data_IF_881497350080
#
_entry.id   IF_881497350080
#
_cell.length_a   1.000
_cell.length_b   1.000
_cell.length_c   1.000
_cell.angle_alpha   90.00
_cell.angle_beta   90.00
_cell.angle_gamma   90.00
#
_symmetry.space_group_name_H-M   'P 1'
#
loop_
_entity.id
_entity.type
_entity.pdbx_description
1 polymer ?
#
# COMPACT_ATOMS: atom_id res chain seq x y z
N UNK A 1 -23.68 -18.30 -57.54
CA UNK A 1 -25.34 -18.59 -57.65
C UNK A 1 -25.46 -19.81 -56.36
N UNK A 2 -26.32 -19.21 -54.91
CA UNK A 2 -27.22 -19.93 -53.99
C UNK A 2 -27.39 -18.58 -53.59
N UNK A 3 -29.10 -18.17 -53.72
CA UNK A 3 -29.47 -17.47 -53.29
C UNK A 3 -30.55 -17.66 -52.14
N UNK A 4 -30.90 -17.68 -50.82
CA UNK A 4 -31.96 -17.56 -49.89
C UNK A 4 -32.20 -16.27 -49.34
N UNK A 5 -33.16 -15.64 -48.91
CA UNK A 5 -33.41 -14.75 -48.28
C UNK A 5 -33.77 -14.32 -46.84
N UNK A 6 -33.78 -12.98 -46.33
CA UNK A 6 -34.38 -12.26 -45.36
C UNK A 6 -34.92 -13.07 -44.60
N UNK A 7 -35.41 -12.46 -42.95
CA UNK A 7 -36.21 -12.35 -42.75
C UNK A 7 -35.69 -10.82 -40.96
N UNK A 8 -36.81 -9.95 -41.17
CA UNK A 8 -36.56 -8.70 -40.18
C UNK A 8 -37.17 -8.88 -38.94
N UNK A 9 -37.11 -8.53 -38.22
CA UNK A 9 -38.11 -8.45 -36.68
C UNK A 9 -37.38 -7.92 -35.39
N UNK A 10 -37.37 -6.57 -34.87
CA UNK A 10 -37.05 -5.99 -33.63
C UNK A 10 -39.16 -5.47 -33.61
N UNK A 11 -39.45 -5.09 -32.34
CA UNK A 11 -39.18 -5.35 -30.74
C UNK A 11 -39.84 -5.49 -29.94
N UNK A 12 -39.84 -6.39 -28.88
CA UNK A 12 -40.64 -6.04 -27.71
C UNK A 12 -40.25 -5.32 -26.11
N UNK A 13 -40.81 -4.27 -26.13
CA UNK A 13 -40.98 -3.49 -24.64
C UNK A 13 -42.04 -4.05 -23.58
N UNK A 14 -41.10 -4.41 -22.12
CA UNK A 14 -41.56 -4.60 -20.79
C UNK A 14 -40.29 -4.24 -19.57
N UNK A 15 -40.05 -3.65 -18.63
CA UNK A 15 -40.76 -2.46 -17.82
C UNK A 15 -40.61 -3.20 -16.49
N UNK A 16 -40.54 -3.19 -15.75
CA UNK A 16 -41.11 -3.38 -14.37
C UNK A 16 -40.20 -2.69 -13.64
N UNK A 17 -40.09 -1.48 -12.98
CA UNK A 17 -39.98 -0.75 -12.02
C UNK A 17 -40.65 -1.81 -10.49
N UNK A 18 -40.12 -1.52 -9.49
CA UNK A 18 -40.89 -1.21 -8.14
C UNK A 18 -39.35 -1.17 -7.01
N UNK A 19 -39.30 -0.11 -6.33
CA UNK A 19 -40.14 0.64 -5.62
C UNK A 19 -39.76 0.34 -3.33
N UNK A 20 -39.26 1.40 -3.12
CA UNK A 20 -39.00 1.54 -1.52
C UNK A 20 -37.80 1.73 -1.20
N UNK A 21 -37.14 2.72 -0.55
CA UNK A 21 -37.33 3.89 0.32
C UNK A 21 -38.12 3.45 1.96
N UNK A 22 -36.74 4.08 2.67
CA UNK A 22 -36.83 4.21 3.83
C UNK A 22 -36.48 5.37 4.97
N UNK A 23 -36.96 6.28 5.13
CA UNK A 23 -36.29 7.49 5.57
C UNK A 23 -36.91 7.06 6.92
N UNK A 24 -36.61 7.25 7.90
CA UNK A 24 -37.12 7.49 9.60
C UNK A 24 -35.76 8.70 10.18
N UNK A 25 -36.87 9.62 10.26
CA UNK A 25 -35.91 10.72 11.32
C UNK A 25 -36.79 11.19 12.40
N UNK A 26 -36.51 11.30 13.47
CA UNK A 26 -37.26 12.29 15.05
C UNK A 26 -37.77 10.98 15.85
N UNK A 27 -37.80 11.22 17.02
CA UNK A 27 -38.19 12.24 17.84
C UNK A 27 -37.53 11.95 19.35
N UNK A 28 -37.58 13.07 19.59
CA UNK A 28 -37.23 13.97 21.56
C UNK A 28 -38.16 13.31 22.09
N UNK A 29 -37.44 13.09 23.61
CA UNK A 29 -38.41 13.42 24.75
C UNK A 29 -37.43 13.70 25.81
N UNK A 30 -38.08 14.31 26.28
CA UNK A 30 -37.37 15.51 27.56
C UNK A 30 -37.78 15.11 28.91
N UNK A 31 -36.90 15.21 29.92
CA UNK A 31 -36.79 15.77 31.36
C UNK A 31 -36.83 14.41 32.17
N UNK A 32 -36.16 14.71 33.25
CA UNK A 32 -36.28 13.63 34.92
C UNK A 32 -35.21 14.23 35.24
N UNK A 33 -35.29 14.71 36.53
CA UNK A 33 -34.43 15.94 37.35
C UNK A 33 -33.61 14.78 38.44
N UNK A 34 -32.23 15.15 38.93
CA UNK A 34 -31.63 16.03 40.20
C UNK A 34 -31.53 14.42 40.72
N UNK A 35 -30.05 14.02 41.30
CA UNK A 35 -29.81 13.42 42.29
C UNK A 35 -28.31 13.63 42.16
N UNK A 36 -27.88 14.72 43.17
CA UNK A 36 -26.59 14.63 43.60
C UNK A 36 -26.23 14.10 44.55
N UNK A 37 -25.17 13.09 44.16
CA UNK A 37 -24.38 11.87 45.01
C UNK A 37 -22.86 12.27 44.42
N UNK A 38 -21.95 12.68 45.54
CA UNK A 38 -20.65 12.71 45.40
C UNK A 38 -19.95 11.25 44.92
N UNK A 39 -19.78 10.94 43.71
CA UNK A 39 -18.91 10.26 43.11
C UNK A 39 -17.65 10.31 43.26
N UNK A 40 -16.33 9.62 44.10
CA UNK A 40 -15.34 9.68 43.62
C UNK A 40 -14.97 9.73 41.86
N UNK A 41 -13.86 10.12 41.38
CA UNK A 41 -13.95 9.95 39.42
C UNK A 41 -13.39 8.76 39.51
N UNK A 42 -14.23 7.99 38.68
CA UNK A 42 -13.65 6.29 38.14
C UNK A 42 -12.04 6.83 37.56
N UNK A 43 -11.10 5.96 37.47
CA UNK A 43 -10.12 6.32 36.64
C UNK A 43 -10.60 6.43 34.92
N UNK A 44 -9.92 7.10 34.30
CA UNK A 44 -10.37 7.53 33.07
C UNK A 44 -10.09 6.31 32.22
N UNK A 45 -11.44 6.02 31.34
CA UNK A 45 -11.57 5.39 30.60
C UNK A 45 -10.98 5.80 29.63
N UNK A 46 -9.72 4.93 28.79
CA UNK A 46 -9.14 5.56 27.84
C UNK A 46 -10.09 5.62 26.79
N UNK A 47 -10.42 7.02 25.91
CA UNK A 47 -11.17 7.09 24.93
C UNK A 47 -11.00 6.37 24.01
N UNK A 48 -11.96 5.62 23.04
CA UNK A 48 -11.74 4.57 22.04
C UNK A 48 -11.04 5.49 21.37
N UNK A 49 -9.66 4.57 20.54
CA UNK A 49 -8.95 5.22 19.78
C UNK A 49 -9.34 5.61 18.78
N UNK A 50 -9.62 6.92 18.11
CA UNK A 50 -10.37 7.59 16.57
C UNK A 50 -10.21 6.46 15.81
N UNK A 51 -11.68 6.62 15.73
CA UNK A 51 -12.25 5.63 13.88
C UNK A 51 -11.03 5.96 13.10
N UNK A 52 -10.09 5.20 12.31
CA UNK A 52 -9.54 5.53 11.61
C UNK A 52 -10.61 6.01 10.17
N UNK A 53 -10.48 7.21 9.20
CA UNK A 53 -11.03 7.82 8.10
C UNK A 53 -10.33 6.66 7.29
N UNK A 54 -11.02 5.76 7.06
CA UNK A 54 -11.14 5.19 5.61
C UNK A 54 -10.66 5.31 4.40
N UNK A 55 -12.00 6.18 4.12
CA UNK A 55 -11.98 7.35 3.31
C UNK A 55 -10.82 8.39 2.28
N UNK A 56 -9.77 8.67 3.23
CA UNK A 56 -8.50 9.29 2.94
C UNK A 56 -7.53 8.26 1.75
N UNK A 57 -7.23 8.60 1.03
CA UNK A 57 -5.98 8.28 0.63
C UNK A 57 -4.67 8.09 1.50
N UNK A 58 -3.71 7.03 1.92
CA UNK A 58 -3.15 7.17 2.60
C UNK A 58 -1.75 7.90 1.59
N UNK A 59 -1.88 8.25 0.71
CA UNK A 59 -1.01 8.88 -0.46
C UNK A 59 -1.19 10.48 -0.61
N UNK A 60 -2.54 10.74 0.21
CA UNK A 60 -2.83 12.25 0.57
C UNK A 60 -1.93 13.19 0.99
N UNK A 61 -0.92 12.05 2.21
CA UNK A 61 0.23 12.01 3.36
C UNK A 61 1.64 12.64 2.79
N UNK A 62 1.50 12.21 1.42
CA UNK A 62 2.96 11.89 0.72
C UNK A 62 2.50 13.42 -0.12
N UNK A 63 1.65 14.23 -0.37
CA UNK A 63 1.78 14.71 -0.98
C UNK A 63 2.28 16.24 -0.12
N UNK A 64 3.52 16.42 -0.47
CA UNK A 64 4.53 17.58 0.38
C UNK A 64 5.65 16.60 0.80
N UNK A 65 6.01 15.79 1.07
CA UNK A 65 7.13 15.36 1.10
C UNK A 65 7.94 15.42 -0.56
N UNK A 66 8.80 16.15 -0.41
CA UNK A 66 9.44 16.55 -1.55
C UNK A 66 11.03 15.52 -1.69
N UNK A 67 10.78 14.85 -2.46
CA UNK A 67 12.08 14.33 -2.94
C UNK A 67 12.50 15.43 -3.46
N UNK A 68 14.41 15.17 -3.37
CA UNK A 68 15.52 16.05 -4.60
C UNK A 68 15.84 16.96 -2.92
N UNK A 69 16.63 16.52 -2.78
CA UNK A 69 18.02 17.55 -2.13
C UNK A 69 19.06 16.87 -2.96
N UNK A 70 19.66 16.89 -3.92
CA UNK A 70 21.01 16.30 -3.98
C UNK A 70 22.08 16.16 -3.43
N UNK A 71 22.41 15.08 -2.19
CA UNK A 71 23.83 15.62 -1.69
C UNK A 71 25.04 15.00 -2.26
N UNK A 72 25.51 15.71 -3.10
CA UNK A 72 26.41 15.48 -3.88
C UNK A 72 27.60 14.95 -2.98
N UNK A 73 27.66 13.10 -3.21
CA UNK A 73 28.95 12.71 -3.03
C UNK A 73 28.93 12.21 -1.37
N UNK A 74 27.82 12.47 -0.57
CA UNK A 74 27.73 11.42 0.58
C UNK A 74 27.39 10.41 0.32
N UNK A 75 27.98 9.21 1.16
CA UNK A 75 27.48 8.12 1.86
C UNK A 75 26.30 8.31 2.18
N UNK A 76 25.21 7.97 1.33
CA UNK A 76 23.83 7.93 2.14
C UNK A 76 23.91 6.33 2.80
N UNK A 77 24.02 7.21 4.31
CA UNK A 77 23.87 5.66 5.11
C UNK A 77 22.99 6.45 6.55
N UNK A 78 21.84 5.87 5.75
CA UNK A 78 20.23 5.76 7.23
C UNK A 78 21.07 4.87 8.45
N UNK A 79 21.01 5.87 9.39
CA UNK A 79 21.72 4.65 10.98
C UNK A 79 20.04 3.56 11.14
N UNK A 80 20.95 2.35 10.95
CA UNK A 80 19.04 1.12 10.99
C UNK A 80 18.48 2.14 12.22
N UNK A 81 17.57 2.31 12.58
CA UNK A 81 16.10 1.97 13.72
C UNK A 81 16.47 1.22 14.58
N UNK A 82 16.77 1.49 15.79
CA UNK A 82 16.77 0.57 16.60
C UNK A 82 15.05 0.10 17.34
N UNK A 83 14.76 -0.94 17.80
CA UNK A 83 13.45 -1.08 19.20
C UNK A 83 13.59 -0.02 20.12
N UNK A 84 14.54 0.47 20.62
CA UNK A 84 14.33 1.61 21.33
C UNK A 84 14.03 2.29 21.10
N UNK A 85 14.36 3.09 19.83
CA UNK A 85 13.91 4.67 19.29
C UNK A 85 12.22 4.37 18.62
N UNK A 86 11.86 3.18 18.69
CA UNK A 86 10.69 3.08 18.25
C UNK A 86 9.77 3.33 18.95
N UNK A 87 9.01 4.76 18.49
CA UNK A 87 7.63 5.32 18.82
C UNK A 87 6.29 4.83 18.84
N UNK A 88 6.73 3.49 17.84
CA UNK A 88 5.30 2.56 17.82
C UNK A 88 5.73 1.19 18.16
N UNK A 89 4.97 0.59 19.20
CA UNK A 89 5.64 -0.80 19.76
C UNK A 89 4.87 -2.03 18.41
N UNK A 90 5.84 -2.90 18.15
CA UNK A 90 5.48 -3.78 17.49
C UNK A 90 4.53 -4.82 18.43
N UNK A 91 3.63 -5.99 17.33
CA UNK A 91 3.19 -5.56 15.86
C UNK A 91 2.75 -4.26 15.61
N UNK A 92 3.33 -3.28 14.55
CA UNK A 92 2.67 -2.14 14.20
C UNK A 92 1.48 -2.44 13.46
N UNK A 93 1.20 -3.84 13.29
CA UNK A 93 -0.38 -4.44 12.98
C UNK A 93 -0.97 -5.38 12.92
N UNK A 94 -1.88 -5.89 12.84
CA UNK A 94 -2.55 -7.39 13.20
C UNK A 94 -2.10 -7.23 11.59
N UNK A 95 -1.62 -9.11 11.23
CA UNK A 95 -1.16 -9.73 10.13
C UNK A 95 -2.47 -10.38 10.15
N UNK A 96 -2.92 -10.73 11.15
CA UNK A 96 -4.38 -11.87 11.21
C UNK A 96 -5.46 -11.31 10.44
N UNK A 97 -5.47 -10.26 10.32
CA UNK A 97 -6.36 -8.56 10.14
C UNK A 97 -6.66 -8.58 8.21
N UNK A 98 -5.08 -8.69 7.81
CA UNK A 98 -4.85 -8.22 6.46
C UNK A 98 -5.56 -9.02 5.54
N UNK A 99 -6.57 -7.94 4.75
CA UNK A 99 -7.54 -9.06 3.63
C UNK A 99 -7.01 -8.84 1.93
N UNK A 100 -6.05 -7.65 2.27
CA UNK A 100 -5.77 -7.56 0.38
C UNK A 100 -4.21 -6.68 0.75
N UNK A 101 -3.68 -7.00 0.08
CA UNK A 101 -2.25 -6.84 -0.33
C UNK A 101 -1.90 -5.75 -1.81
N UNK A 102 -1.39 -4.20 -2.09
CA UNK A 102 -0.95 -3.90 -3.50
C UNK A 102 0.31 -3.95 -3.23
N UNK A 103 1.09 -3.83 -4.04
CA UNK A 103 2.28 -4.03 -4.54
C UNK A 103 2.77 -3.04 -5.94
N UNK A 104 2.87 -1.97 -5.39
CA UNK A 104 3.39 -1.44 -7.11
C UNK A 104 4.84 -0.74 -7.04
N UNK A 105 5.29 -1.13 -7.87
CA UNK A 105 6.77 -1.19 -8.45
C UNK A 105 6.40 0.02 -9.91
N UNK A 106 7.35 1.01 -9.75
CA UNK A 106 7.73 1.94 -11.00
C UNK A 106 9.10 2.58 -11.17
N UNK A 107 9.05 2.25 -12.49
CA UNK A 107 10.95 2.78 -12.39
C UNK A 107 10.47 3.26 -14.06
N UNK A 108 10.79 4.54 -13.86
CA UNK A 108 11.45 5.67 -15.03
C UNK A 108 13.23 5.55 -15.69
N UNK A 109 13.73 4.46 -15.81
CA UNK A 109 15.06 4.64 -15.98
C UNK A 109 15.36 5.22 -17.12
N UNK A 110 17.15 5.00 -17.57
CA UNK A 110 17.40 5.40 -19.06
C UNK A 110 17.50 3.92 -19.92
N UNK A 111 16.95 3.14 -19.28
CA UNK A 111 16.91 1.54 -19.78
C UNK A 111 15.83 2.02 -21.58
N UNK A 112 16.02 1.26 -22.53
CA UNK A 112 15.26 1.07 -23.69
C UNK A 112 13.82 0.28 -23.36
N UNK A 113 14.28 -0.38 -22.14
CA UNK A 113 13.14 -1.04 -21.18
C UNK A 113 12.33 -0.40 -20.40
N UNK A 114 12.50 0.95 -20.70
CA UNK A 114 11.84 1.99 -19.02
C UNK A 114 10.51 2.60 -20.05
N UNK A 115 9.23 3.38 -19.25
CA UNK A 115 9.29 2.57 -17.98
C UNK A 115 8.92 1.50 -17.90
N UNK A 116 9.28 1.07 -16.16
CA UNK A 116 8.91 -0.84 -15.94
C UNK A 116 7.74 -0.07 -14.61
N UNK A 117 6.55 -0.73 -15.25
CA UNK A 117 5.40 -0.85 -14.03
C UNK A 117 5.47 -2.45 -13.60
N UNK A 118 4.82 -2.62 -12.31
CA UNK A 118 4.48 -4.01 -12.09
C UNK A 118 3.08 -3.03 -10.58
N UNK A 119 2.35 -3.92 -10.85
CA UNK A 119 1.22 -3.89 -10.07
C UNK A 119 0.83 -5.64 -9.65
N UNK A 120 0.78 -6.07 -8.21
CA UNK A 120 0.31 -6.69 -7.65
C UNK A 120 -0.90 -7.24 -6.64
N UNK A 121 -1.51 -7.37 -6.88
CA UNK A 121 -2.38 -7.29 -5.69
C UNK A 121 -2.57 -9.40 -5.33
N UNK A 122 -2.59 -8.45 -3.73
CA UNK A 122 -2.91 -10.04 -3.30
C UNK A 122 -4.45 -9.68 -2.43
N UNK A 123 -5.29 -10.93 -2.61
CA UNK A 123 -6.43 -10.88 -1.61
C UNK A 123 -6.65 -12.30 -1.09
N UNK A 124 -7.07 -12.49 0.23
CA UNK A 124 -6.92 -12.91 1.13
C UNK A 124 -8.15 -14.06 0.82
N UNK A 125 -8.26 -15.50 0.17
CA UNK A 125 -8.59 -16.68 -0.06
C UNK A 125 -9.02 -17.55 0.15
N UNK A 126 -9.91 -18.51 1.22
CA UNK A 126 -9.78 -19.93 1.80
C UNK A 126 -8.58 -19.63 2.56
N UNK A 127 -7.68 -20.12 2.67
CA UNK A 127 -6.61 -20.67 3.61
C UNK A 127 -4.97 -19.54 3.12
N UNK A 128 -5.36 -19.14 1.88
CA UNK A 128 -4.25 -18.65 1.43
C UNK A 128 -4.98 -17.01 0.80
N UNK A 129 -3.91 -16.85 -0.32
CA UNK A 129 -4.41 -15.58 -1.12
C UNK A 129 -4.45 -15.91 -2.72
N UNK A 130 -5.62 -15.24 -2.96
CA UNK A 130 -4.95 -15.21 -4.43
C UNK A 130 -4.57 -14.42 -5.63
N UNK A 131 -3.75 -14.13 -6.25
CA UNK A 131 -2.95 -12.94 -6.61
C UNK A 131 -3.26 -13.02 -8.23
N UNK A 132 -2.44 -11.88 -8.50
CA UNK A 132 -3.02 -10.98 -10.16
C UNK A 132 -1.80 -10.19 -9.72
N UNK A 133 -0.61 -10.26 -11.05
CA UNK A 133 0.44 -9.75 -11.32
C UNK A 133 0.31 -9.01 -12.76
N UNK A 134 0.44 -7.45 -12.87
CA UNK A 134 0.16 -6.95 -14.35
C UNK A 134 1.90 -6.19 -14.46
N UNK A 135 2.70 -7.16 -15.53
CA UNK A 135 3.60 -6.50 -15.96
C UNK A 135 3.74 -5.57 -17.09
N UNK A 136 4.62 -4.35 -17.18
CA UNK A 136 4.69 -4.17 -18.17
C UNK A 136 6.25 -3.12 -18.55
N UNK A 137 6.81 -2.99 -19.18
CA UNK A 137 8.09 -2.67 -19.99
C UNK A 137 8.26 -2.41 -20.78
N UNK A 138 9.11 -0.80 -21.05
CA UNK A 138 9.22 -0.17 -22.61
C UNK A 138 8.03 1.01 -22.26
N UNK A 139 8.15 2.16 -23.58
CA UNK A 139 6.97 3.10 -23.34
C UNK A 139 5.88 2.22 -24.20
N UNK A 140 4.76 2.47 -23.93
CA UNK A 140 3.28 2.03 -23.93
C UNK A 140 2.82 1.68 -25.57
N UNK A 141 3.81 3.72 -26.05
CA UNK A 141 3.07 3.86 -27.48
C UNK A 141 4.47 2.70 -28.62
N UNK A 142 5.59 1.91 -27.63
CA UNK A 142 6.04 1.17 -28.66
C UNK A 142 6.16 0.16 -29.19
N UNK A 143 5.50 -0.47 -30.12
CA UNK A 143 5.41 -2.00 -30.46
C UNK A 143 6.39 -3.19 -29.78
N UNK A 144 7.52 -2.57 -28.98
CA UNK A 144 8.25 -3.17 -28.23
C UNK A 144 7.97 -3.31 -26.41
N UNK A 145 7.14 -3.07 -26.31
CA UNK A 145 6.04 -2.72 -25.10
C UNK A 145 6.50 -4.15 -24.72
N UNK A 146 6.84 -4.64 -23.50
CA UNK A 146 6.99 -5.98 -22.95
C UNK A 146 5.91 -5.67 -21.92
N UNK A 147 5.00 -7.01 -22.07
CA UNK A 147 3.68 -7.08 -20.76
C UNK A 147 3.48 -8.46 -21.02
N UNK A 148 3.28 -8.82 -19.91
CA UNK A 148 3.17 -9.97 -18.63
C UNK A 148 2.12 -9.72 -17.45
N UNK A 149 0.96 -11.30 -17.93
CA UNK A 149 -0.51 -10.68 -16.76
C UNK A 149 0.10 -12.78 -16.13
N UNK A 150 0.09 -12.06 -14.99
CA UNK A 150 -0.01 -13.68 -14.26
C UNK A 150 -0.92 -13.70 -12.94
N UNK A 151 -1.31 -14.80 -12.69
CA UNK A 151 -2.55 -15.11 -11.75
C UNK A 151 -2.22 -16.22 -11.44
N UNK A 152 -2.62 -16.94 -9.81
CA UNK A 152 -2.65 -18.12 -9.02
C UNK A 152 -3.20 -17.51 -7.58
N UNK A 153 -2.66 -18.50 -6.89
CA UNK A 153 -2.82 -18.44 -5.71
C UNK A 153 -1.48 -18.99 -4.78
N UNK A 154 -1.45 -18.29 -3.73
CA UNK A 154 0.04 -18.51 -2.68
C UNK A 154 -0.67 -18.83 -1.11
N UNK A 155 0.09 -20.10 -0.10
CA UNK A 155 0.00 -20.55 0.88
C UNK A 155 -0.29 -19.09 1.33
N UNK A 156 -1.08 -19.28 2.67
CA UNK A 156 -0.80 -18.04 4.06
C UNK A 156 0.15 -18.14 5.03
N UNK A 157 1.41 -19.18 5.02
CA UNK A 157 2.31 -19.20 5.40
C UNK A 157 3.30 -18.13 4.84
N UNK A 158 3.31 -18.49 3.58
CA UNK A 158 4.35 -17.52 2.75
C UNK A 158 3.92 -16.25 2.28
N UNK A 159 2.48 -15.53 2.89
CA UNK A 159 2.05 -14.67 3.18
C UNK A 159 2.24 -13.79 4.90
N UNK A 160 2.23 -14.99 5.20
CA UNK A 160 2.80 -14.48 6.80
C UNK A 160 3.90 -14.18 7.35
N UNK A 161 4.12 -14.86 6.32
CA UNK A 161 6.48 -14.72 6.40
C UNK A 161 6.54 -13.08 6.50
N UNK A 162 5.96 -12.37 5.14
CA UNK A 162 6.33 -11.25 4.65
C UNK A 162 5.21 -10.46 5.58
N UNK A 163 4.41 -10.53 6.20
CA UNK A 163 3.54 -9.97 7.10
C UNK A 163 4.07 -9.55 8.70
N UNK A 164 4.78 -10.59 8.66
CA UNK A 164 5.67 -10.60 10.18
C UNK A 164 6.87 -10.32 10.42
N UNK A 165 7.39 -9.81 8.72
CA UNK A 165 8.90 -9.18 8.87
C UNK A 165 8.07 -8.04 9.14
N UNK A 166 7.09 -7.17 7.83
CA UNK A 166 6.70 -5.94 8.02
C UNK A 166 6.08 -5.28 9.48
N UNK A 167 5.41 -6.26 10.15
CA UNK A 167 5.00 -6.14 11.25
C UNK A 167 5.98 -5.86 12.80
N UNK A 168 6.97 -6.64 12.32
CA UNK A 168 8.00 -5.68 13.10
C UNK A 168 9.12 -4.89 12.74
N UNK A 169 9.08 -4.71 11.68
CA UNK A 169 9.58 -3.13 11.39
C UNK A 169 9.67 -1.97 12.44
N UNK A 170 10.78 -1.58 13.32
CA UNK A 170 11.00 -0.73 13.93
C UNK A 170 10.74 0.75 13.42
N UNK A 171 9.55 1.51 14.01
CA UNK A 171 9.11 2.91 13.51
C UNK A 171 9.42 4.10 14.19
N UNK A 172 9.95 5.40 13.34
CA UNK A 172 9.86 6.46 14.13
C UNK A 172 8.99 8.02 13.27
N UNK A 173 8.52 8.81 14.48
CA UNK A 173 7.69 10.02 13.73
C UNK A 173 8.79 10.78 12.19
N UNK A 174 8.14 10.85 11.56
CA UNK A 174 8.00 11.48 10.57
C UNK A 174 8.42 13.02 10.82
N UNK A 175 9.54 13.92 11.08
CA UNK A 175 9.33 15.64 11.21
C UNK A 175 9.78 15.95 10.23
N UNK A 176 8.69 16.99 9.46
CA UNK A 176 9.41 17.87 8.46
C UNK A 176 10.54 19.01 8.65
N UNK A 177 10.71 19.26 9.90
CA UNK A 177 11.54 20.38 10.88
C UNK A 177 13.21 20.10 10.73
N UNK A 178 14.04 20.91 10.03
CA UNK A 178 15.29 20.82 9.50
C UNK A 178 16.47 20.35 11.01
N UNK A 179 15.38 20.78 12.01
CA UNK A 179 16.19 20.70 13.91
C UNK A 179 15.48 19.42 14.34
N UNK A 180 14.97 18.14 13.58
CA UNK A 180 14.66 17.01 14.09
C UNK A 180 15.56 15.98 13.39
N UNK A 181 15.64 15.17 13.94
CA UNK A 181 16.93 13.68 13.52
C UNK A 181 16.60 13.13 12.32
N UNK A 182 15.03 12.92 11.96
CA UNK A 182 14.58 11.60 11.25
C UNK A 182 13.94 12.85 9.97
N UNK A 183 13.88 13.36 9.07
CA UNK A 183 13.06 13.69 8.18
C UNK A 183 13.49 12.82 6.74
N UNK A 184 12.58 11.68 6.38
CA UNK A 184 13.11 11.11 5.69
C UNK A 184 13.44 11.89 4.03
N UNK A 185 15.00 11.35 3.56
CA UNK A 185 15.44 11.77 2.42
C UNK A 185 15.78 10.09 1.59
N UNK A 186 15.45 10.64 0.62
CA UNK A 186 15.61 8.71 -0.56
C UNK A 186 17.63 8.95 -0.52
N UNK A 187 17.95 7.51 -0.82
CA UNK A 187 18.88 7.37 -1.04
C UNK A 187 19.46 7.70 -1.97
N UNK A 188 20.50 8.20 -2.46
CA UNK A 188 21.08 8.55 -3.55
C UNK A 188 22.88 8.96 -4.11
N UNK A 189 23.24 7.54 -5.38
CA UNK A 189 23.85 8.50 -5.69
C UNK A 189 23.37 8.91 -7.28
N UNK A 190 23.95 9.92 -7.30
CA UNK A 190 23.00 10.30 -8.35
C UNK A 190 23.26 9.70 -9.97
N UNK A 191 22.42 9.07 -10.10
CA UNK A 191 22.64 8.37 -11.51
C UNK A 191 21.14 8.36 -12.80
N UNK A 192 19.97 8.50 -11.97
CA UNK A 192 19.19 8.05 -12.77
C UNK A 192 17.54 8.39 -11.99
N UNK A 193 15.84 8.25 -12.46
CA UNK A 193 15.29 8.35 -11.80
C UNK A 193 14.98 7.21 -10.46
N UNK A 194 14.59 7.23 -9.44
CA UNK A 194 14.08 6.35 -8.16
C UNK A 194 13.71 5.38 -8.89
N UNK A 195 13.16 3.68 -8.56
CA UNK A 195 12.23 3.12 -8.38
C UNK A 195 11.70 3.55 -7.23
N UNK A 196 10.52 3.32 -7.78
CA UNK A 196 9.13 4.02 -6.70
C UNK A 196 8.75 2.40 -6.06
N UNK A 197 8.49 2.03 -5.02
CA UNK A 197 7.80 1.07 -4.85
C UNK A 197 6.88 1.33 -3.44
N UNK A 198 5.97 0.98 -3.58
CA UNK A 198 4.75 0.88 -2.60
C UNK A 198 3.99 -0.38 -2.37
N UNK A 199 3.93 -0.70 -0.86
CA UNK A 199 3.60 -1.63 -0.24
C UNK A 199 2.37 -1.28 0.35
N UNK A 200 0.85 -1.38 -0.18
CA UNK A 200 -0.35 -1.12 0.65
C UNK A 200 -1.10 -2.28 1.41
N UNK A 201 -1.40 -2.26 2.54
CA UNK A 201 -1.93 -3.47 3.62
C UNK A 201 -3.17 -2.73 3.26
N UNK A 202 -4.49 -3.49 3.20
CA UNK A 202 -5.46 -3.44 3.92
C UNK A 202 -6.10 -4.57 4.64
N UNK A 203 -6.28 -3.60 5.82
CA UNK A 203 -7.29 -4.33 6.98
C UNK A 203 -8.79 -3.70 6.93
N UNK A 204 -9.26 -4.46 8.08
CA UNK A 204 -10.83 -5.20 8.25
C UNK A 204 -10.97 -3.14 8.70
N UNK A 205 -10.18 -2.05 9.35
CA UNK A 205 -9.99 -1.15 10.03
C UNK A 205 -9.14 0.03 9.94
N UNK A 206 -8.17 -0.47 8.93
CA UNK A 206 -6.69 0.57 8.67
C UNK A 206 -6.45 0.22 7.42
N UNK A 207 -6.16 1.08 6.67
CA UNK A 207 -4.73 1.20 5.29
C UNK A 207 -3.37 1.71 5.95
N UNK A 208 -2.39 0.91 5.99
CA UNK A 208 -0.83 1.15 6.30
C UNK A 208 -0.19 0.80 4.76
N UNK A 209 0.40 2.56 4.62
CA UNK A 209 1.28 2.37 3.07
C UNK A 209 2.60 2.31 3.74
N UNK A 210 3.15 1.60 2.88
CA UNK A 210 4.63 1.71 3.28
C UNK A 210 5.17 2.35 1.83
N UNK A 211 6.25 2.94 1.55
CA UNK A 211 6.55 4.01 0.79
C UNK A 211 8.01 4.03 0.83
N UNK A 212 8.83 3.40 -0.34
CA UNK A 212 10.15 4.55 -0.67
C UNK A 212 10.21 5.29 -2.57
N UNK A 213 11.31 5.85 -2.67
CA UNK A 213 11.99 6.29 -3.86
C UNK A 213 13.26 6.11 -3.71
N UNK A 214 13.92 5.03 -3.13
CA UNK A 214 15.36 4.68 -2.77
C UNK A 214 16.03 3.85 -4.26
N UNK A 215 17.22 4.35 -4.28
CA UNK A 215 17.96 3.71 -5.01
C UNK A 215 18.81 2.56 -4.39
N UNK A 216 18.85 0.78 -4.80
CA UNK A 216 19.67 0.00 -4.18
C UNK A 216 18.85 -1.77 -3.80
N UNK A 217 19.56 -2.21 -3.42
CA UNK A 217 19.33 -3.57 -3.29
C UNK A 217 18.07 -3.82 -2.10
N UNK A 218 18.22 -2.77 -0.84
CA UNK A 218 17.19 -2.78 0.04
C UNK A 218 16.72 -1.66 0.17
N UNK A 219 16.51 -0.37 -0.60
CA UNK A 219 15.79 0.58 -1.26
C UNK A 219 15.07 1.10 0.12
N UNK A 220 15.93 1.61 1.21
CA UNK A 220 15.96 2.12 2.67
C UNK A 220 16.05 3.62 2.41
N UNK A 221 15.98 4.23 3.05
CA UNK A 221 14.00 4.18 4.17
C UNK A 221 13.18 4.39 3.07
N UNK A 222 11.91 3.74 4.54
CA UNK A 222 10.96 3.61 3.84
C UNK A 222 10.14 4.62 4.51
N UNK A 223 9.05 5.24 4.06
CA UNK A 223 7.98 6.27 4.75
C UNK A 223 7.06 5.63 5.09
N UNK A 224 6.48 5.33 6.23
CA UNK A 224 5.16 4.75 6.58
C UNK A 224 3.85 5.67 6.99
N UNK A 225 2.85 5.12 6.53
CA UNK A 225 1.49 6.06 6.59
C UNK A 225 0.63 4.91 7.22
N UNK A 226 0.50 5.35 8.63
CA UNK A 226 -0.20 4.46 9.67
C UNK A 226 -1.33 5.62 10.22
N UNK A 227 -2.70 5.31 10.74
CA UNK A 227 -3.78 6.17 10.90
C UNK A 227 -3.65 7.60 10.60
N UNK A 228 -3.36 8.02 9.31
CA UNK A 228 -3.35 9.51 8.87
C UNK A 228 -1.60 9.93 9.96
N UNK A 229 -0.65 8.95 10.43
CA UNK A 229 0.52 9.69 10.54
C UNK A 229 1.57 9.16 9.67
N UNK A 230 2.80 10.12 9.48
CA UNK A 230 4.18 9.24 8.91
C UNK A 230 4.71 8.99 10.01
N UNK A 231 5.29 7.97 9.45
CA UNK A 231 6.77 7.38 9.86
C UNK A 231 7.99 7.29 9.30
N UNK A 232 9.30 7.21 9.77
CA UNK A 232 10.15 6.49 8.68
C UNK A 232 10.36 5.06 9.45
N UNK A 233 10.84 4.05 8.48
CA UNK A 233 11.38 2.65 8.96
C UNK A 233 12.47 2.77 8.28
N UNK A 234 13.96 2.62 8.24
CA UNK A 234 15.44 2.21 8.00
C UNK A 234 15.44 0.79 8.28
N UNK A 235 14.99 -0.29 7.63
CA UNK A 235 15.42 -1.48 7.97
C UNK A 235 15.16 -2.40 6.55
N UNK A 236 16.76 -2.95 6.33
CA UNK A 236 16.48 -3.90 5.04
C UNK A 236 15.44 -5.09 5.42
N UNK A 237 15.04 -5.43 6.46
CA UNK A 237 14.15 -6.24 6.68
C UNK A 237 12.93 -6.48 5.44
N UNK A 238 12.16 -4.88 4.98
CA UNK A 238 11.54 -4.77 4.27
C UNK A 238 12.01 -5.34 3.04
N UNK A 239 13.17 -4.76 2.43
CA UNK A 239 13.15 -5.46 0.96
C UNK A 239 13.59 -6.78 1.34
N UNK A 240 14.10 -7.61 1.87
CA UNK A 240 14.12 -9.41 2.47
C UNK A 240 12.53 -9.33 2.12
N UNK A 241 12.06 -8.77 2.87
CA UNK A 241 10.40 -9.74 3.04
C UNK A 241 9.73 -9.35 1.69
N UNK A 242 9.75 -8.18 1.02
CA UNK A 242 9.78 -8.06 -0.20
C UNK A 242 10.15 -8.72 -1.53
N UNK A 243 11.22 -9.44 -1.16
CA UNK A 243 11.88 -10.00 -2.31
C UNK A 243 11.51 -11.53 -2.10
N UNK A 244 11.12 -12.21 -1.37
CA UNK A 244 10.72 -13.75 -0.44
C UNK A 244 9.82 -13.68 -1.41
N UNK A 245 8.71 -12.78 -0.80
CA UNK A 245 7.35 -12.75 -1.69
C UNK A 245 7.51 -12.66 -3.10
N UNK A 246 8.49 -11.93 -3.62
CA UNK A 246 8.40 -11.59 -5.17
C UNK A 246 9.13 -13.09 -5.83
N UNK A 247 9.73 -13.74 -4.73
CA UNK A 247 9.89 -15.02 -5.45
C UNK A 247 9.13 -16.47 -5.68
N UNK A 248 8.39 -16.64 -4.55
CA UNK A 248 7.02 -17.22 -4.18
C UNK A 248 6.44 -17.11 -5.38
N UNK A 249 5.93 -15.23 -5.48
CA UNK A 249 4.67 -15.18 -6.67
C UNK A 249 5.55 -15.30 -7.88
N UNK A 250 7.00 -15.56 -8.18
CA UNK A 250 7.14 -15.40 -9.45
C UNK A 250 7.04 -13.78 -9.91
N UNK A 251 6.83 -12.76 -9.38
CA UNK A 251 6.68 -11.86 -9.63
C UNK A 251 7.73 -10.47 -9.60
N UNK A 252 8.75 -10.52 -9.71
CA UNK A 252 10.48 -10.26 -9.57
C UNK A 252 10.05 -9.18 -10.53
N UNK A 253 9.91 -7.53 -10.05
CA UNK A 253 10.00 -6.26 -11.35
C UNK A 253 11.11 -6.66 -12.06
N UNK A 254 12.42 -7.22 -11.47
CA UNK A 254 13.60 -6.83 -11.92
C UNK A 254 13.89 -7.92 -13.09
N UNK A 255 13.34 -8.95 -13.00
CA UNK A 255 12.96 -10.19 -13.71
C UNK A 255 12.27 -10.33 -15.28
N UNK A 256 12.15 -9.11 -15.89
CA UNK A 256 12.06 -9.21 -17.20
C UNK A 256 13.71 -10.10 -18.13
N UNK A 257 13.85 -11.65 -17.79
CA UNK A 257 14.87 -11.79 -18.55
C UNK A 257 14.35 -11.68 -20.22
N UNK A 258 15.60 -11.15 -20.89
CA UNK A 258 15.88 -10.72 -21.91
C UNK A 258 15.39 -11.99 -23.03
N UNK A 259 14.28 -11.63 -23.74
CA UNK A 259 13.89 -12.67 -24.77
C UNK A 259 15.03 -12.99 -25.95
N UNK A 260 15.57 -13.66 -26.06
CA UNK A 260 16.52 -13.82 -26.22
C UNK A 260 16.53 -13.68 -28.00
N UNK A 261 17.21 -13.01 -28.45
CA UNK A 261 16.95 -12.73 -29.80
C UNK A 261 16.13 -13.62 -31.48
#
# INVERSE_FOLDING_TARGET
MRDVPIAKGLPVIALLLWVLLVVGCQQANTEGAQGAATRSPLPDTPAPAPTADLSRDPRDLLNGVQGFGGVDGATCEWPAISEEESVVPAPIFDKGRVEKIEITFHWEGLSDYSPVDSHTTLRKAGDGFDFAVERSAGPAELATSLRDNQSGSVAEADVDRFLTELAAIPLIAHHADADQPFAYEPCAPMLDNYPKVEVELWLADQRLLFFSESQGVDAVPFLVVRNNHLYVANSPAFARALADLNEVLGSDPLFLEPIAP
#
